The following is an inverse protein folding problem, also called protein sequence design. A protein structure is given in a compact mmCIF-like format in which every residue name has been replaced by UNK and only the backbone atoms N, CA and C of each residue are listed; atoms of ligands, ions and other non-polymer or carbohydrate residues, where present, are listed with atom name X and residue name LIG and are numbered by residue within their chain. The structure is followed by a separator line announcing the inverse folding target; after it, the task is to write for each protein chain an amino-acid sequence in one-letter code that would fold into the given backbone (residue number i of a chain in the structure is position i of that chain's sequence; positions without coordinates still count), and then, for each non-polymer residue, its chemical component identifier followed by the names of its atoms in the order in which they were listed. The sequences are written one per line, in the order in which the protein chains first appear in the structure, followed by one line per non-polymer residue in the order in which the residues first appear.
data_IF_704790771560
#
_entry.id   IF_704790771560
#
_cell.length_a   1.000
_cell.length_b   1.000
_cell.length_c   1.000
_cell.angle_alpha   90.00
_cell.angle_beta   90.00
_cell.angle_gamma   90.00
#
_symmetry.space_group_name_H-M   'P 1'
#
loop_
_entity.id
_entity.type
_entity.pdbx_description
1 polymer ?
#
# COMPACT_ATOMS: atom_id res chain seq x y z
N UNK A 1 -45.13 -51.78 22.59
CA UNK A 1 -44.76 -51.78 21.52
C UNK A 1 -45.50 -50.51 20.59
N UNK A 2 -45.37 -50.11 20.17
CA UNK A 2 -44.13 -48.84 20.05
C UNK A 2 -44.39 -47.67 19.72
N UNK A 3 -43.68 -46.62 20.37
CA UNK A 3 -43.98 -45.26 20.20
C UNK A 3 -43.38 -44.98 18.25
N UNK A 4 -44.00 -44.39 17.97
CA UNK A 4 -43.06 -43.36 17.15
C UNK A 4 -44.94 -42.26 16.44
N UNK A 5 -43.64 -41.10 17.79
CA UNK A 5 -43.73 -39.51 17.40
C UNK A 5 -43.02 -39.05 15.81
N UNK A 6 -44.09 -38.32 15.33
CA UNK A 6 -44.06 -37.23 14.59
C UNK A 6 -42.33 -36.73 14.37
N UNK A 7 -42.89 -36.60 12.58
CA UNK A 7 -41.94 -36.48 11.95
C UNK A 7 -41.98 -36.16 10.44
N UNK A 8 -43.23 -35.42 10.32
CA UNK A 8 -43.36 -34.38 9.42
C UNK A 8 -43.92 -33.21 9.26
N UNK A 9 -42.92 -32.61 9.74
CA UNK A 9 -43.49 -30.82 9.87
C UNK A 9 -41.44 -30.52 9.86
N UNK A 10 -40.73 -30.45 8.62
CA UNK A 10 -39.60 -30.00 8.43
C UNK A 10 -39.91 -28.66 8.07
N UNK A 11 -39.64 -27.56 9.05
CA UNK A 11 -40.01 -26.01 8.79
C UNK A 11 -39.25 -26.07 7.28
N UNK A 12 -40.06 -25.24 6.39
CA UNK A 12 -38.70 -24.78 5.39
C UNK A 12 -38.28 -23.67 6.03
N UNK A 13 -37.31 -23.90 6.20
CA UNK A 13 -35.87 -22.59 6.60
C UNK A 13 -36.78 -21.33 5.71
N UNK A 14 -37.03 -20.45 5.87
CA UNK A 14 -37.64 -19.30 4.86
C UNK A 14 -35.87 -18.78 4.88
N UNK A 15 -35.08 -18.91 3.84
CA UNK A 15 -34.15 -18.33 3.35
C UNK A 15 -34.35 -17.13 2.58
N UNK A 16 -34.57 -16.40 3.69
CA UNK A 16 -35.11 -15.42 3.00
C UNK A 16 -33.54 -14.62 2.75
N UNK A 17 -33.56 -14.40 1.37
CA UNK A 17 -32.78 -13.61 0.40
C UNK A 17 -32.86 -12.47 1.08
N UNK A 18 -31.67 -11.89 1.70
CA UNK A 18 -30.99 -11.07 2.66
C UNK A 18 -30.33 -9.76 1.86
N UNK A 19 -31.57 -9.50 0.92
CA UNK A 19 -30.95 -8.34 -0.95
C UNK A 19 -30.44 -7.14 0.46
N UNK A 20 -29.15 -6.90 0.41
CA UNK A 20 -28.54 -5.66 0.61
C UNK A 20 -29.43 -4.42 0.38
N UNK A 21 -30.14 -4.40 -0.51
CA UNK A 21 -30.98 -3.45 -1.05
C UNK A 21 -32.42 -3.46 -0.22
N UNK A 22 -32.87 -3.86 0.33
CA UNK A 22 -34.18 -4.27 1.00
C UNK A 22 -34.17 -3.21 2.60
N UNK A 23 -34.66 -2.27 2.60
CA UNK A 23 -35.23 -1.42 3.65
C UNK A 23 -35.60 -1.88 4.82
N UNK A 24 -36.24 -2.95 4.74
CA UNK A 24 -37.00 -3.84 5.99
C UNK A 24 -36.10 -4.53 6.57
N UNK A 25 -35.21 -5.37 5.45
CA UNK A 25 -33.94 -5.70 6.55
C UNK A 25 -32.89 -5.12 7.31
N UNK A 26 -32.59 -4.02 6.90
CA UNK A 26 -32.24 -2.65 8.00
C UNK A 26 -32.98 -2.52 9.07
N UNK A 27 -34.28 -2.12 9.17
CA UNK A 27 -34.91 -2.17 10.19
C UNK A 27 -34.91 -2.94 10.62
N UNK A 28 -35.06 -4.44 10.82
CA UNK A 28 -34.89 -5.96 11.70
C UNK A 28 -33.52 -5.74 12.23
N UNK A 29 -32.73 -5.42 11.64
CA UNK A 29 -31.19 -5.32 11.88
C UNK A 29 -31.16 -4.29 13.20
N UNK A 30 -31.28 -2.87 12.60
CA UNK A 30 -31.50 -2.10 14.18
C UNK A 30 -32.17 -2.43 15.07
N UNK A 31 -33.46 -3.42 14.98
CA UNK A 31 -34.28 -3.78 15.95
C UNK A 31 -33.42 -4.96 16.35
N UNK A 32 -32.51 -5.90 16.56
CA UNK A 32 -31.55 -6.67 16.74
C UNK A 32 -31.10 -6.26 17.56
N UNK A 33 -29.87 -5.12 16.88
CA UNK A 33 -28.99 -4.41 17.27
C UNK A 33 -29.17 -3.67 18.92
N UNK A 34 -30.72 -3.73 19.13
CA UNK A 34 -30.74 -3.05 20.24
C UNK A 34 -31.07 -4.52 21.52
N UNK A 35 -30.81 -5.43 20.92
CA UNK A 35 -31.38 -6.63 21.46
C UNK A 35 -29.87 -7.70 21.98
N UNK A 36 -29.13 -7.61 20.85
CA UNK A 36 -27.86 -8.11 21.05
C UNK A 36 -26.67 -7.45 19.92
N UNK A 37 -26.34 -6.33 20.50
CA UNK A 37 -25.23 -5.34 19.79
C UNK A 37 -24.29 -6.40 18.75
N UNK A 38 -23.38 -7.56 19.40
CA UNK A 38 -22.51 -8.15 19.07
C UNK A 38 -23.01 -9.40 17.58
N UNK A 39 -23.97 -9.55 18.02
CA UNK A 39 -24.77 -10.52 17.01
C UNK A 39 -25.06 -9.82 15.72
N UNK A 40 -25.53 -8.41 15.63
CA UNK A 40 -25.94 -7.46 15.15
C UNK A 40 -24.68 -7.07 14.00
N UNK A 41 -23.38 -6.96 15.28
CA UNK A 41 -22.17 -6.26 14.41
C UNK A 41 -21.95 -7.59 13.77
N UNK A 42 -21.54 -8.56 14.35
CA UNK A 42 -21.31 -9.77 12.96
C UNK A 42 -22.05 -10.15 11.71
N UNK A 43 -23.42 -9.35 11.91
CA UNK A 43 -24.46 -9.73 10.33
C UNK A 43 -24.50 -8.41 9.62
N UNK A 44 -23.85 -7.20 9.91
CA UNK A 44 -23.17 -6.05 9.45
C UNK A 44 -22.13 -6.36 8.49
N UNK A 45 -21.21 -6.84 9.59
CA UNK A 45 -19.56 -6.73 9.29
C UNK A 45 -20.05 -7.66 7.95
N UNK A 46 -20.44 -9.05 8.20
CA UNK A 46 -20.54 -10.16 7.07
C UNK A 46 -21.25 -9.51 5.88
N UNK A 47 -22.22 -8.08 5.80
CA UNK A 47 -23.20 -7.77 4.87
C UNK A 47 -21.87 -6.16 4.12
N UNK A 48 -21.06 -6.14 4.83
CA UNK A 48 -19.80 -5.32 4.26
C UNK A 48 -18.73 -5.87 3.78
N UNK A 49 -18.46 -6.86 3.70
CA UNK A 49 -17.51 -7.91 3.07
C UNK A 49 -18.32 -8.34 1.93
N UNK A 50 -19.24 -8.81 1.71
CA UNK A 50 -19.95 -8.87 0.52
C UNK A 50 -20.18 -8.06 -0.27
N UNK A 51 -20.49 -6.68 0.16
CA UNK A 51 -20.40 -5.30 -0.83
C UNK A 51 -18.87 -5.53 -1.34
N UNK A 52 -17.66 -5.34 -0.57
CA UNK A 52 -16.51 -5.71 -0.38
C UNK A 52 -15.86 -6.29 -1.52
N UNK A 53 -16.45 -7.76 -1.59
CA UNK A 53 -16.22 -8.57 -2.57
C UNK A 53 -16.96 -8.51 -3.68
N UNK A 54 -17.78 -7.78 -3.85
CA UNK A 54 -18.54 -7.22 -5.27
C UNK A 54 -17.58 -6.07 -5.99
N UNK A 55 -17.37 -5.47 -5.07
CA UNK A 55 -16.57 -3.82 -5.64
C UNK A 55 -15.36 -4.66 -5.92
N UNK A 56 -14.68 -5.48 -5.51
CA UNK A 56 -13.38 -6.38 -5.78
C UNK A 56 -13.17 -7.12 -7.16
N UNK A 57 -14.25 -8.35 -7.46
CA UNK A 57 -14.62 -8.89 -8.31
C UNK A 57 -15.15 -8.10 -9.57
N UNK A 58 -16.14 -6.92 -9.64
CA UNK A 58 -16.31 -5.70 -10.57
C UNK A 58 -14.82 -5.00 -11.10
N UNK A 59 -14.12 -4.59 -10.16
CA UNK A 59 -13.11 -4.05 -10.54
C UNK A 59 -12.02 -4.57 -11.24
N UNK A 60 -11.64 -5.90 -10.86
CA UNK A 60 -10.65 -6.79 -11.24
C UNK A 60 -11.64 -7.30 -12.84
N UNK A 61 -12.93 -7.00 -13.20
CA UNK A 61 -13.55 -7.39 -14.38
C UNK A 61 -13.27 -5.94 -15.32
N UNK A 62 -13.55 -4.64 -14.75
CA UNK A 62 -13.71 -3.77 -15.04
C UNK A 62 -11.87 -3.35 -16.06
N UNK A 63 -10.81 -3.90 -15.00
CA UNK A 63 -9.30 -3.92 -15.46
C UNK A 63 -9.12 -5.03 -16.74
N UNK A 64 -9.95 -6.00 -16.65
CA UNK A 64 -9.78 -7.02 -17.67
C UNK A 64 -10.55 -6.79 -18.91
N UNK A 65 -11.56 -5.99 -18.91
CA UNK A 65 -12.08 -5.76 -20.05
C UNK A 65 -11.83 -4.17 -21.15
N UNK A 66 -10.69 -3.91 -20.24
CA UNK A 66 -9.41 -2.77 -20.89
C UNK A 66 -8.83 -3.89 -21.67
N UNK A 67 -8.76 -5.19 -21.91
CA UNK A 67 -7.57 -5.84 -22.25
C UNK A 67 -8.65 -7.25 -23.16
N UNK A 68 -9.82 -6.46 -23.10
CA UNK A 68 -11.06 -7.13 -24.18
C UNK A 68 -10.84 -6.60 -26.03
N UNK A 69 -10.33 -6.52 -26.50
CA UNK A 69 -10.40 -6.54 -27.70
C UNK A 69 -12.12 -6.44 -28.53
N UNK A 70 -12.42 -5.49 -29.05
CA UNK A 70 -14.43 -5.05 -29.22
C UNK A 70 -14.41 -5.84 -30.23
N UNK A 71 -13.68 -6.73 -30.51
CA UNK A 71 -13.99 -7.86 -32.07
C UNK A 71 -14.32 -9.23 -30.83
N UNK A 72 -14.24 -9.69 -29.70
CA UNK A 72 -13.99 -10.83 -29.42
C UNK A 72 -15.75 -11.25 -28.68
N UNK A 73 -15.20 -12.40 -29.45
CA UNK A 73 -17.04 -13.32 -30.05
C UNK A 73 -17.93 -13.49 -28.13
N UNK A 74 -17.32 -13.75 -26.92
CA UNK A 74 -17.74 -13.78 -25.35
C UNK A 74 -17.21 -12.25 -24.97
N UNK A 75 -17.74 -11.73 -25.13
CA UNK A 75 -18.04 -10.24 -25.18
C UNK A 75 -19.78 -9.53 -24.92
N UNK A 76 -20.28 -10.75 -25.66
CA UNK A 76 -21.71 -10.47 -25.65
C UNK A 76 -22.46 -9.69 -24.63
N UNK A 77 -23.52 -8.82 -24.92
CA UNK A 77 -24.37 -8.25 -23.55
C UNK A 77 -24.60 -9.39 -22.76
N UNK A 78 -25.62 -10.35 -23.93
CA UNK A 78 -26.04 -11.48 -22.34
C UNK A 78 -25.14 -12.26 -22.01
N UNK A 79 -23.58 -12.44 -22.48
CA UNK A 79 -22.90 -13.19 -21.61
C UNK A 79 -22.34 -12.24 -20.32
N UNK A 80 -22.59 -10.85 -20.54
CA UNK A 80 -22.36 -9.88 -19.31
C UNK A 80 -23.06 -9.95 -17.97
N UNK A 81 -24.27 -9.92 -18.81
CA UNK A 81 -25.10 -10.21 -17.84
C UNK A 81 -25.30 -11.31 -17.35
N UNK A 82 -25.20 -12.09 -17.69
CA UNK A 82 -24.99 -13.51 -16.81
C UNK A 82 -23.68 -13.76 -16.09
N UNK A 83 -22.58 -12.94 -16.57
CA UNK A 83 -21.16 -13.11 -16.04
C UNK A 83 -21.76 -12.05 -14.60
N UNK A 84 -22.46 -11.10 -14.45
CA UNK A 84 -22.78 -10.11 -13.57
C UNK A 84 -23.83 -10.83 -12.02
N UNK A 85 -24.25 -11.41 -12.86
CA UNK A 85 -25.33 -12.07 -11.84
C UNK A 85 -24.19 -13.57 -11.21
N UNK A 86 -23.70 -14.13 -12.15
CA UNK A 86 -22.87 -15.16 -11.23
C UNK A 86 -21.94 -14.65 -10.40
N UNK A 87 -21.31 -13.12 -10.54
CA UNK A 87 -20.38 -12.81 -9.43
C UNK A 87 -21.46 -12.13 -8.35
N UNK A 88 -22.27 -11.34 -8.74
CA UNK A 88 -23.10 -11.52 -7.42
C UNK A 88 -23.47 -12.51 -6.85
N UNK A 89 -23.73 -13.84 -6.85
CA UNK A 89 -23.76 -14.92 -6.05
C UNK A 89 -22.32 -15.41 -5.69
N UNK A 90 -21.63 -15.57 -6.37
CA UNK A 90 -20.20 -15.99 -6.02
C UNK A 90 -19.87 -15.10 -4.82
N UNK A 91 -20.19 -13.65 -4.79
CA UNK A 91 -19.72 -12.41 -3.63
C UNK A 91 -20.41 -12.75 -2.64
N UNK A 92 -21.67 -13.10 -3.08
CA UNK A 92 -22.48 -13.43 -1.59
C UNK A 92 -21.83 -15.22 -0.87
N UNK A 93 -21.77 -15.84 -1.55
CA UNK A 93 -21.51 -17.82 -1.53
C UNK A 93 -20.36 -17.18 -0.67
N UNK A 94 -18.64 -16.32 -0.81
CA UNK A 94 -18.01 -16.09 -0.28
C UNK A 94 -17.71 -15.45 0.86
N UNK A 95 -18.79 -14.20 1.19
CA UNK A 95 -19.06 -13.53 1.88
C UNK A 95 -19.76 -14.26 3.39
N UNK A 96 -20.77 -15.12 3.09
CA UNK A 96 -21.59 -16.24 3.93
C UNK A 96 -20.16 -17.32 4.36
N UNK A 97 -19.54 -17.64 3.83
CA UNK A 97 -18.16 -18.62 4.31
C UNK A 97 -17.49 -17.80 5.03
N UNK A 98 -17.04 -16.44 5.10
CA UNK A 98 -16.22 -15.46 5.52
C UNK A 98 -14.77 -16.32 4.89
N UNK A 99 -14.50 -15.66 3.52
CA UNK A 99 -13.69 -16.10 3.32
C UNK A 99 -12.26 -15.14 3.13
N UNK A 100 -12.29 -14.30 3.26
CA UNK A 100 -11.71 -12.98 3.68
C UNK A 100 -10.88 -12.27 4.77
N UNK A 101 -12.14 -12.73 6.12
CA UNK A 101 -11.76 -12.93 7.49
C UNK A 101 -11.49 -11.25 7.72
N UNK A 102 -12.72 -10.40 6.90
CA UNK A 102 -12.86 -8.64 7.30
C UNK A 102 -13.86 -8.58 7.62
N UNK A 103 -14.85 -9.88 7.87
CA UNK A 103 -15.48 -9.18 8.79
C UNK A 103 -15.41 -10.03 10.26
N UNK A 104 -14.70 -10.95 10.40
CA UNK A 104 -14.10 -10.80 11.86
C UNK A 104 -13.25 -10.14 12.20
N UNK A 105 -12.33 -9.27 11.43
CA UNK A 105 -11.63 -8.22 11.91
C UNK A 105 -12.31 -6.83 12.12
N UNK A 106 -13.63 -6.44 11.43
CA UNK A 106 -14.51 -5.74 11.89
C UNK A 106 -15.16 -5.98 13.18
N UNK A 107 -15.72 -7.22 13.63
CA UNK A 107 -16.44 -7.64 14.97
C UNK A 107 -15.04 -7.48 15.87
N UNK A 108 -13.88 -7.81 15.75
CA UNK A 108 -13.04 -7.63 16.87
C UNK A 108 -12.49 -6.14 16.92
N UNK A 109 -12.45 -5.65 16.23
CA UNK A 109 -11.86 -4.25 16.03
C UNK A 109 -13.61 -2.93 16.77
N UNK A 110 -14.57 -3.39 15.79
CA UNK A 110 -15.62 -2.91 16.77
C UNK A 110 -16.41 -3.37 18.00
N UNK A 111 -15.91 -4.45 18.40
CA UNK A 111 -16.53 -5.51 19.26
C UNK A 111 -15.90 -5.27 20.54
N UNK A 112 -14.73 -4.51 20.75
CA UNK A 112 -13.79 -4.46 21.99
C UNK A 112 -14.40 -3.15 22.39
N UNK A 113 -15.32 -3.16 23.65
CA UNK A 113 -15.76 -2.19 24.89
C UNK A 113 -14.59 -1.59 25.13
N UNK A 114 -13.31 -1.88 25.14
CA UNK A 114 -12.20 -1.31 26.19
C UNK A 114 -11.30 -0.96 25.58
N UNK A 115 -11.35 0.17 24.78
CA UNK A 115 -10.31 1.28 23.71
C UNK A 115 -9.17 0.73 23.33
N UNK A 116 -9.41 -0.44 23.28
CA UNK A 116 -8.09 -0.91 22.25
C UNK A 116 -7.83 -1.42 20.95
N UNK A 117 -8.08 -0.39 20.25
CA UNK A 117 -7.72 -0.24 18.77
C UNK A 117 -6.43 -1.49 18.27
N UNK A 118 -6.67 -2.37 17.84
CA UNK A 118 -5.81 -3.24 17.66
C UNK A 118 -5.49 -2.54 15.98
N UNK A 119 -4.33 -2.29 15.80
CA UNK A 119 -3.89 -1.19 14.38
C UNK A 119 -3.95 -2.59 13.41
N UNK A 120 -4.34 -2.04 12.25
CA UNK A 120 -4.80 -3.18 10.87
C UNK A 120 -2.78 -3.75 10.78
N UNK A 121 -1.87 -2.84 11.39
CA UNK A 121 -0.76 -3.36 11.05
C UNK A 121 0.02 -4.59 11.99
N UNK A 122 -0.58 -4.78 13.14
CA UNK A 122 -0.57 -5.76 14.14
C UNK A 122 -1.19 -7.15 13.52
N UNK A 123 -2.75 -6.98 12.69
CA UNK A 123 -3.02 -8.17 12.19
C UNK A 123 -2.53 -9.12 11.12
N UNK A 124 -1.28 -7.97 10.42
CA UNK A 124 -0.54 -8.38 8.99
C UNK A 124 0.30 -9.42 9.84
N UNK A 125 0.60 -9.07 10.82
CA UNK A 125 1.64 -9.76 11.26
C UNK A 125 1.82 -11.22 12.08
N UNK A 126 0.59 -11.31 12.18
CA UNK A 126 -0.03 -12.89 12.57
C UNK A 126 -0.40 -13.67 11.80
N UNK A 127 -0.06 -14.39 11.57
CA UNK A 127 -0.09 -14.92 10.21
C UNK A 127 -1.76 -15.52 9.88
N UNK A 128 -2.73 -15.11 9.10
CA UNK A 128 -3.30 -15.68 8.24
C UNK A 128 -2.35 -16.34 6.89
N UNK A 129 -2.76 -17.88 6.84
CA UNK A 129 -1.99 -18.65 5.52
C UNK A 129 -3.35 -18.35 5.49
N UNK A 130 -3.40 -17.83 4.39
CA UNK A 130 -4.54 -18.54 2.90
C UNK A 130 -4.46 -19.17 3.15
N UNK A 131 -4.38 -20.70 3.23
CA UNK A 131 -4.36 -21.97 2.51
C UNK A 131 -5.26 -22.54 1.62
N UNK A 132 -5.09 -21.44 0.48
CA UNK A 132 -5.39 -22.25 -0.67
C UNK A 132 -4.86 -23.65 -0.86
N UNK A 133 -5.32 -25.02 -0.72
CA UNK A 133 -5.75 -26.68 -0.59
C UNK A 133 -5.24 -27.05 -1.80
N UNK A 134 -3.96 -26.62 -2.21
CA UNK A 134 -3.55 -27.41 -3.59
C UNK A 134 -3.00 -28.46 -2.99
N UNK A 135 -3.76 -29.92 -3.50
CA UNK A 135 -3.00 -31.25 -2.91
C UNK A 135 -1.70 -31.66 -3.30
N UNK A 136 -1.59 -32.12 -2.23
CA UNK A 136 0.02 -32.82 -2.28
C UNK A 136 0.21 -33.89 -3.35
N UNK A 137 0.97 -33.93 -3.74
CA UNK A 137 2.22 -34.38 -4.29
C UNK A 137 3.56 -34.84 -4.02
N UNK A 138 3.49 -35.71 -3.03
CA UNK A 138 4.69 -36.58 -2.76
C UNK A 138 5.42 -37.32 -3.79
N UNK A 139 6.55 -37.14 -4.09
CA UNK A 139 8.01 -38.77 -4.76
C UNK A 139 9.27 -38.02 -4.61
N UNK A 140 9.64 -37.95 -3.47
CA UNK A 140 10.94 -39.05 -3.63
C UNK A 140 11.86 -38.90 -4.61
N UNK A 141 13.52 -38.82 -4.42
CA UNK A 141 14.55 -39.41 -3.22
C UNK A 141 16.06 -38.78 -3.71
N UNK A 142 16.22 -38.55 -2.72
CA UNK A 142 18.50 -38.48 -2.42
C UNK A 142 18.82 -38.75 -4.04
N UNK A 143 19.44 -37.94 -4.16
CA UNK A 143 21.40 -37.62 -4.42
C UNK A 143 21.74 -38.41 -5.03
N UNK A 144 23.47 -38.08 -5.76
CA UNK A 144 24.66 -37.02 -5.22
C UNK A 144 25.09 -36.36 -6.40
N UNK A 145 25.72 -35.79 -6.11
CA UNK A 145 26.32 -34.23 -6.70
C UNK A 145 28.12 -34.84 -7.69
N UNK A 146 27.73 -34.27 -9.06
CA UNK A 146 29.38 -34.40 -9.90
C UNK A 146 29.02 -32.62 -10.82
N UNK A 147 30.30 -32.04 -10.08
CA UNK A 147 30.62 -30.50 -10.53
C UNK A 147 31.23 -31.08 -11.98
N UNK A 148 30.60 -30.29 -12.80
CA UNK A 148 31.60 -30.07 -14.25
C UNK A 148 30.83 -28.40 -13.98
N UNK A 149 32.18 -27.39 -14.72
CA UNK A 149 32.18 -25.94 -14.93
C UNK A 149 31.17 -25.59 -16.37
N UNK A 150 31.23 -24.56 -16.80
CA UNK A 150 30.82 -23.99 -17.58
C UNK A 150 30.47 -23.79 -18.61
N UNK A 151 29.17 -23.64 -19.15
CA UNK A 151 28.60 -22.31 -20.03
C UNK A 151 27.14 -22.14 -19.86
N UNK A 152 26.86 -20.73 -19.35
CA UNK A 152 25.80 -20.22 -20.05
C UNK A 152 23.98 -20.84 -20.41
N UNK A 153 22.95 -20.55 -19.61
CA UNK A 153 22.73 -18.66 -19.93
C UNK A 153 22.20 -17.89 -18.72
N UNK A 154 22.25 -16.66 -18.97
CA UNK A 154 21.96 -15.52 -18.05
C UNK A 154 20.25 -15.80 -17.40
N UNK A 155 20.14 -16.87 -16.46
CA UNK A 155 19.34 -16.66 -15.28
C UNK A 155 18.91 -15.33 -15.07
N UNK A 156 17.82 -14.63 -15.09
CA UNK A 156 16.71 -13.38 -14.73
C UNK A 156 16.79 -13.31 -13.53
N UNK A 157 17.49 -13.32 -12.67
CA UNK A 157 17.35 -13.26 -11.19
C UNK A 157 16.79 -11.98 -10.89
N UNK A 158 15.63 -11.76 -10.79
CA UNK A 158 14.58 -10.34 -10.30
C UNK A 158 15.66 -10.14 -9.00
N UNK A 159 16.70 -9.74 -8.79
CA UNK A 159 17.18 -8.83 -7.71
C UNK A 159 16.53 -8.16 -6.80
N UNK A 160 16.17 -9.30 -6.01
CA UNK A 160 15.08 -8.49 -4.85
C UNK A 160 15.59 -7.38 -4.35
N UNK A 161 15.71 -6.40 -4.41
CA UNK A 161 16.32 -5.14 -3.68
C UNK A 161 15.87 -5.27 -2.03
N UNK A 162 16.66 -5.37 -0.98
CA UNK A 162 16.72 -5.53 0.51
C UNK A 162 15.64 -4.23 0.64
N UNK A 163 14.39 -4.10 1.37
CA UNK A 163 14.22 -3.03 1.30
C UNK A 163 14.27 -2.26 3.16
N UNK A 164 15.23 -1.39 3.08
CA UNK A 164 15.34 -1.23 4.28
C UNK A 164 14.16 -0.51 5.10
N UNK A 165 13.65 -0.81 5.71
CA UNK A 165 12.73 -0.80 7.18
C UNK A 165 13.33 -0.04 7.98
N UNK A 166 12.52 0.90 8.44
CA UNK A 166 12.85 1.93 9.56
C UNK A 166 11.63 1.79 10.55
N UNK A 167 11.79 1.38 11.93
CA UNK A 167 11.02 0.80 12.44
C UNK A 167 10.93 2.07 13.63
N UNK A 168 11.79 3.11 13.66
CA UNK A 168 11.60 4.25 14.29
C UNK A 168 12.18 5.81 14.39
N UNK A 169 11.75 7.09 14.49
CA UNK A 169 12.88 8.16 14.32
C UNK A 169 13.70 7.98 13.98
N UNK A 170 14.55 7.41 15.63
CA UNK A 170 15.85 6.72 15.88
C UNK A 170 16.41 6.12 14.96
N UNK A 171 15.87 4.98 14.79
CA UNK A 171 16.65 4.08 13.45
C UNK A 171 16.16 5.06 11.76
N UNK A 172 15.57 5.43 12.13
CA UNK A 172 15.60 6.36 10.92
C UNK A 172 17.34 7.35 10.58
N UNK A 173 17.07 8.00 11.70
CA UNK A 173 18.54 8.79 12.00
C UNK A 173 19.50 7.90 11.99
N UNK A 174 19.52 7.17 12.41
CA UNK A 174 20.96 6.19 12.24
C UNK A 174 21.33 5.39 11.61
N UNK A 175 20.33 4.70 11.13
CA UNK A 175 20.39 4.58 9.67
C UNK A 175 21.03 5.33 8.19
N UNK A 176 20.66 6.40 8.48
CA UNK A 176 20.84 7.43 7.10
C UNK A 176 22.11 8.00 7.24
N UNK A 177 22.13 8.25 8.88
CA UNK A 177 23.27 9.52 9.18
C UNK A 177 24.73 9.44 8.21
N UNK A 178 25.09 7.78 7.98
CA UNK A 178 26.64 7.82 7.29
C UNK A 178 26.26 8.40 6.41
N UNK A 179 25.37 8.31 5.34
CA UNK A 179 24.94 8.57 3.61
C UNK A 179 24.21 10.27 3.85
N UNK A 180 23.79 10.59 5.15
CA UNK A 180 23.71 12.09 4.66
C UNK A 180 25.46 12.62 5.69
N UNK A 181 26.41 12.32 6.10
CA UNK A 181 27.50 12.55 6.49
C UNK A 181 28.16 12.59 5.02
N UNK A 182 28.39 11.88 4.35
CA UNK A 182 29.26 12.30 3.14
C UNK A 182 28.42 12.79 1.72
N UNK A 183 26.91 12.67 1.77
CA UNK A 183 26.34 13.87 0.91
C UNK A 183 26.47 15.55 1.30
N UNK A 184 27.12 15.84 2.52
CA UNK A 184 26.90 16.70 3.20
C UNK A 184 27.99 17.39 3.07
N UNK A 185 29.35 16.33 3.15
CA UNK A 185 30.42 17.06 2.52
C UNK A 185 31.03 17.31 1.33
N UNK A 186 30.07 16.99 0.56
CA UNK A 186 29.97 17.18 -0.98
C UNK A 186 29.29 18.42 -1.54
N UNK A 187 27.94 18.40 -0.13
CA UNK A 187 27.00 19.58 -0.88
C UNK A 187 27.27 21.08 -0.27
N UNK A 188 28.27 20.95 1.08
CA UNK A 188 28.75 21.98 2.06
C UNK A 188 27.30 22.26 3.14
N UNK A 189 27.15 21.18 3.41
CA UNK A 189 25.43 21.60 4.42
C UNK A 189 25.54 21.12 5.53
N UNK A 190 24.48 20.57 6.33
CA UNK A 190 24.34 20.11 7.68
C UNK A 190 24.09 18.41 7.31
N UNK A 191 24.31 17.67 7.78
CA UNK A 191 23.77 16.13 7.58
C UNK A 191 22.33 15.77 8.21
N UNK A 192 22.05 16.77 8.96
CA UNK A 192 20.85 16.76 9.83
C UNK A 192 19.58 17.43 8.87
N UNK A 193 20.21 18.10 8.23
CA UNK A 193 19.05 19.01 7.16
C UNK A 193 19.07 17.62 5.80
N UNK A 194 19.92 17.44 5.76
CA UNK A 194 19.16 16.27 4.36
C UNK A 194 18.49 14.89 5.18
N UNK A 195 18.67 14.59 6.18
CA UNK A 195 17.68 13.54 7.39
C UNK A 195 16.63 14.58 7.41
N UNK A 196 16.45 15.60 7.91
CA UNK A 196 14.97 16.57 7.94
C UNK A 196 14.47 16.30 6.57
N UNK A 197 14.57 16.79 5.48
CA UNK A 197 14.41 16.65 4.28
C UNK A 197 13.58 15.53 4.24
N UNK A 198 14.49 13.94 3.79
CA UNK A 198 14.17 13.04 3.93
C UNK A 198 13.04 12.34 4.87
N UNK A 199 12.81 12.50 6.07
CA UNK A 199 11.93 12.29 6.81
C UNK A 199 10.92 12.86 6.83
N UNK A 200 10.72 14.54 6.17
CA UNK A 200 9.60 15.15 6.15
C UNK A 200 8.78 14.14 4.88
N UNK A 201 9.59 14.13 3.79
CA UNK A 201 9.40 13.66 2.59
C UNK A 201 9.00 12.23 2.36
N UNK A 202 9.52 11.43 2.96
CA UNK A 202 8.92 9.68 3.52
C UNK A 202 8.23 9.07 4.58
N UNK A 203 8.05 10.72 5.72
CA UNK A 203 7.46 10.61 6.35
C UNK A 203 8.03 9.21 7.52
N UNK A 204 9.44 9.65 7.76
CA UNK A 204 10.23 8.75 8.46
C UNK A 204 10.39 7.55 7.81
N UNK A 205 10.43 7.31 6.63
CA UNK A 205 11.05 6.07 6.01
C UNK A 205 9.30 5.13 5.27
N UNK A 206 8.09 5.58 6.17
CA UNK A 206 6.88 4.93 6.29
C UNK A 206 6.36 5.15 4.67
N UNK A 207 6.55 6.14 4.30
CA UNK A 207 6.13 6.52 2.67
C UNK A 207 7.19 6.88 1.61
N UNK A 208 7.79 5.59 1.58
CA UNK A 208 8.80 5.62 0.37
C UNK A 208 8.05 5.16 -0.94
N UNK A 209 8.20 6.10 -1.83
CA UNK A 209 7.86 5.35 -3.39
C UNK A 209 7.83 3.78 -3.18
N UNK A 210 6.99 3.15 -3.36
CA UNK A 210 7.89 1.85 -4.12
C UNK A 210 7.53 1.22 -5.41
N UNK A 211 8.35 0.75 -5.70
CA UNK A 211 8.25 0.21 -7.71
C UNK A 211 7.47 -0.94 -7.91
N UNK A 212 7.34 -1.16 -9.08
CA UNK A 212 6.32 -1.81 -9.53
C UNK A 212 6.43 -3.57 -8.45
N UNK A 213 7.47 -4.03 -8.64
CA UNK A 213 7.33 -5.38 -7.63
C UNK A 213 7.12 -5.29 -6.09
N UNK A 214 6.86 -3.98 -5.94
CA UNK A 214 6.58 -4.17 -4.04
C UNK A 214 7.90 -3.65 -3.85
N UNK A 215 8.81 -3.49 -4.27
CA UNK A 215 10.30 -3.27 -3.67
C UNK A 215 10.39 -1.66 -3.63
N UNK A 216 11.38 -1.12 -2.45
CA UNK A 216 11.71 0.14 -2.21
C UNK A 216 12.55 1.22 -3.33
N UNK A 217 11.79 2.02 -3.54
CA UNK A 217 12.46 2.84 -5.12
C UNK A 217 13.72 4.02 -4.04
N UNK A 218 14.15 3.30 -2.93
CA UNK A 218 14.87 4.36 -2.13
C UNK A 218 15.08 5.74 -2.64
N UNK A 219 13.96 5.99 -3.19
CA UNK A 219 13.39 7.81 -3.59
C UNK A 219 13.09 8.38 -2.13
N UNK A 220 14.53 8.94 -1.51
CA UNK A 220 14.30 9.28 -0.05
C UNK A 220 13.99 11.03 -0.22
N UNK A 221 13.58 11.56 -0.99
CA UNK A 221 13.75 13.10 -1.54
C UNK A 221 12.76 13.11 -2.38
N UNK A 222 11.97 12.40 -2.98
CA UNK A 222 10.53 12.40 -3.63
C UNK A 222 11.23 13.01 -5.13
N UNK A 223 12.55 12.34 -5.47
CA UNK A 223 12.81 13.42 -7.09
C UNK A 223 11.85 12.55 -8.21
N UNK A 224 11.52 13.67 -8.67
CA UNK A 224 10.49 13.00 -10.08
C UNK A 224 11.27 12.55 -11.19
N UNK A 225 10.95 11.68 -11.86
CA UNK A 225 11.68 11.57 -12.89
C UNK A 225 11.51 11.91 -14.63
N UNK A 226 11.83 12.84 -14.77
CA UNK A 226 12.19 13.72 -15.97
C UNK A 226 12.59 12.96 -17.03
N UNK A 227 12.35 13.61 -18.47
CA UNK A 227 12.87 13.11 -19.66
C UNK A 227 14.72 12.95 -19.91
N UNK A 228 15.35 13.42 -18.86
CA UNK A 228 16.56 13.28 -18.86
C UNK A 228 17.01 12.03 -18.17
N UNK A 229 16.07 11.20 -17.18
CA UNK A 229 16.18 10.54 -16.46
C UNK A 229 16.23 8.90 -16.87
N UNK A 230 17.35 8.60 -17.23
CA UNK A 230 17.38 7.13 -17.83
C UNK A 230 17.66 5.58 -17.10
N UNK A 231 17.28 6.05 -15.81
CA UNK A 231 17.34 4.94 -14.72
C UNK A 231 15.95 4.24 -14.06
N UNK A 232 15.87 3.52 -13.26
CA UNK A 232 14.25 3.17 -13.13
C UNK A 232 13.38 3.82 -12.78
N UNK A 233 12.08 3.52 -12.72
CA UNK A 233 11.29 4.57 -12.47
C UNK A 233 10.09 3.97 -12.15
N UNK A 234 9.99 4.45 -10.33
CA UNK A 234 8.35 3.96 -9.82
C UNK A 234 7.66 4.87 -10.38
N UNK A 235 6.49 4.52 -10.10
CA UNK A 235 4.88 4.76 -10.33
C UNK A 235 4.17 4.87 -9.75
N UNK A 236 3.38 6.14 -8.96
CA UNK A 236 2.57 6.21 -8.18
C UNK A 236 0.89 6.91 -8.92
N UNK A 237 0.07 6.62 -8.29
CA UNK A 237 -1.50 7.05 -8.49
C UNK A 237 -1.00 8.55 -7.32
N UNK A 238 -1.28 9.70 -8.51
CA UNK A 238 -1.38 11.06 -6.75
C UNK A 238 -2.71 11.88 -7.62
N UNK A 239 -3.26 12.68 -6.92
CA UNK A 239 -3.81 13.64 -7.15
C UNK A 239 -3.32 14.91 -7.38
N UNK A 240 -3.35 15.22 -8.36
CA UNK A 240 -2.67 16.99 -8.81
C UNK A 240 -3.74 17.59 -8.71
N UNK A 241 -3.31 18.94 -8.40
CA UNK A 241 -4.25 20.16 -9.09
C UNK A 241 -4.05 20.56 -9.79
N UNK A 242 -4.78 20.83 -11.21
CA UNK A 242 -4.13 22.10 -12.08
C UNK A 242 -5.59 22.78 -12.48
N UNK A 243 -5.13 23.86 -12.16
CA UNK A 243 -5.96 25.16 -12.45
C UNK A 243 -6.94 24.89 -11.41
N UNK A 244 -6.68 24.35 -10.21
CA UNK A 244 -7.66 24.17 -9.21
C UNK A 244 -8.34 23.10 -8.82
N UNK A 245 -8.36 22.42 -10.29
CA UNK A 245 -9.19 20.62 -10.31
C UNK A 245 -8.29 19.48 -9.93
N UNK A 246 -9.02 18.75 -9.19
CA UNK A 246 -8.09 17.37 -8.63
C UNK A 246 -8.41 16.43 -9.72
N UNK A 247 -7.14 15.99 -10.70
CA UNK A 247 -7.23 15.06 -11.24
C UNK A 247 -5.89 14.17 -11.10
N UNK A 248 -6.67 12.81 -11.36
CA UNK A 248 -5.70 11.79 -11.04
C UNK A 248 -4.49 11.46 -12.34
N UNK A 249 -3.42 11.76 -11.74
CA UNK A 249 -2.25 11.65 -12.84
C UNK A 249 -1.28 10.49 -12.16
N UNK A 250 -0.56 9.96 -13.10
CA UNK A 250 0.56 9.04 -12.31
C UNK A 250 1.75 9.55 -12.68
N UNK A 251 2.12 9.99 -10.99
CA UNK A 251 3.38 10.74 -10.87
C UNK A 251 4.83 9.50 -11.07
N UNK A 252 5.45 10.24 -12.02
CA UNK A 252 6.93 9.12 -12.24
C UNK A 252 7.31 9.54 -11.17
N UNK A 253 8.92 8.54 -10.11
CA UNK A 253 9.89 8.66 -9.40
C UNK A 253 10.49 8.14 -9.83
N UNK A 254 12.00 8.77 -9.54
CA UNK A 254 13.30 8.06 -9.99
C UNK A 254 12.77 6.92 -8.95
N UNK A 255 14.08 5.60 -9.29
CA UNK A 255 13.90 4.73 -8.27
C UNK A 255 15.65 4.09 -8.50
N UNK A 256 16.33 3.93 -7.15
CA UNK A 256 17.54 3.49 -7.20
C UNK A 256 17.87 2.11 -6.88
N UNK A 257 18.58 1.80 -6.82
CA UNK A 257 19.46 0.28 -5.93
C UNK A 257 19.52 0.48 -4.57
N UNK A 258 19.77 1.74 -3.87
CA UNK A 258 20.23 1.50 -2.31
C UNK A 258 20.17 3.20 -1.97
N UNK A 259 20.21 3.17 -0.43
CA UNK A 259 19.88 4.85 0.38
C UNK A 259 21.00 5.33 -0.75
N UNK A 260 22.58 4.95 -0.47
CA UNK A 260 23.52 5.74 -1.09
C UNK A 260 23.64 6.78 -2.72
N UNK A 261 22.83 5.59 -3.86
CA UNK A 261 22.28 6.21 -4.96
C UNK A 261 21.25 6.91 -4.62
N UNK A 262 20.09 7.28 -3.86
CA UNK A 262 18.94 8.47 -3.59
C UNK A 262 19.90 9.67 -2.84
N UNK A 263 20.85 9.80 -2.20
CA UNK A 263 21.65 10.40 -1.54
C UNK A 263 22.77 11.51 -2.75
N UNK A 264 23.61 10.53 -3.63
CA UNK A 264 24.14 11.15 -4.60
C UNK A 264 23.56 11.90 -5.73
N UNK A 265 22.24 10.93 -6.01
CA UNK A 265 21.77 11.48 -7.05
C UNK A 265 21.08 12.79 -6.60
N UNK A 266 20.51 12.95 -5.27
CA UNK A 266 20.02 14.34 -4.36
C UNK A 266 21.24 15.61 -4.85
N UNK A 267 22.20 15.25 -4.12
CA UNK A 267 23.58 16.11 -4.15
C UNK A 267 23.67 16.94 -5.69
N UNK A 268 23.90 15.57 -6.62
CA UNK A 268 23.96 15.97 -7.90
C UNK A 268 22.74 17.14 -8.69
N UNK A 269 21.06 16.52 -7.95
CA UNK A 269 20.00 17.56 -8.38
C UNK A 269 20.34 18.81 -7.98
N UNK A 270 20.63 18.89 -6.83
CA UNK A 270 20.86 20.67 -5.97
C UNK A 270 22.16 20.95 -6.50
N UNK A 271 23.02 20.39 -6.98
CA UNK A 271 24.41 21.18 -7.42
C UNK A 271 24.54 21.26 -8.69
N UNK A 272 23.96 20.58 -9.80
CA UNK A 272 24.03 20.77 -11.10
C UNK A 272 23.13 21.87 -11.88
N UNK A 273 21.48 21.92 -10.82
CA UNK A 273 20.79 22.77 -11.30
C UNK A 273 20.81 24.32 -11.08
N UNK A 274 20.84 24.66 -12.69
CA UNK A 274 20.95 26.60 -12.69
C UNK A 274 20.01 27.06 -11.24
N UNK A 275 18.94 26.44 -11.28
CA UNK A 275 17.48 26.40 -10.27
C UNK A 275 18.28 26.70 -8.83
N UNK A 276 18.63 25.67 -8.20
CA UNK A 276 18.56 26.22 -6.81
C UNK A 276 20.25 26.94 -6.62
N UNK A 277 20.99 27.60 -7.30
CA UNK A 277 22.44 28.28 -6.96
C UNK A 277 22.42 29.43 -5.97
N UNK A 278 21.25 30.15 -6.19
CA UNK A 278 20.54 30.63 -4.82
C UNK A 278 20.60 30.11 -3.69
N UNK A 279 19.84 29.09 -3.76
CA UNK A 279 19.98 27.77 -2.27
C UNK A 279 21.44 27.56 -2.12
N UNK A 280 21.86 27.19 -2.89
CA UNK A 280 23.33 26.73 -2.47
C UNK A 280 24.04 27.45 -2.33
N UNK A 281 24.78 28.88 -2.73
CA UNK A 281 25.37 30.27 -2.22
C UNK A 281 24.86 30.37 -0.23
N UNK A 282 23.83 29.77 0.29
CA UNK A 282 23.49 29.78 1.82
C UNK A 282 23.21 28.70 2.25
N UNK A 283 24.15 27.63 2.10
CA UNK A 283 24.13 26.23 1.96
C UNK A 283 23.91 25.81 3.40
N UNK A 284 25.47 27.15 4.10
CA UNK A 284 25.95 26.74 6.37
C UNK A 284 24.67 27.74 6.36
N UNK A 285 23.60 28.25 6.32
CA UNK A 285 22.47 28.35 7.17
C UNK A 285 21.39 27.84 6.60
N UNK A 286 20.69 26.45 7.62
CA UNK A 286 19.73 25.86 7.18
C UNK A 286 18.45 26.23 6.56
N UNK A 287 18.15 27.41 7.55
CA UNK A 287 16.83 28.29 7.24
C UNK A 287 16.98 28.82 5.76
N UNK A 288 18.19 29.66 5.64
CA UNK A 288 18.31 30.71 4.37
C UNK A 288 18.12 29.37 3.45
N UNK A 289 18.85 28.51 2.84
CA UNK A 289 18.82 27.47 2.59
C UNK A 289 17.29 26.73 2.28
N UNK A 290 17.07 26.33 3.22
CA UNK A 290 15.63 26.05 2.60
C UNK A 290 14.84 26.76 2.76
N UNK A 291 14.57 28.10 3.39
CA UNK A 291 13.54 29.02 2.22
C UNK A 291 13.52 29.32 0.57
N UNK A 292 15.07 29.66 0.65
CA UNK A 292 16.03 29.75 -0.92
C UNK A 292 15.15 28.69 -1.88
N UNK A 293 15.44 27.06 -1.15
CA UNK A 293 15.14 25.84 -1.87
C UNK A 293 13.75 26.29 -2.40
N UNK A 294 12.33 26.51 -1.47
CA UNK A 294 10.96 26.46 -1.69
C UNK A 294 10.82 27.39 -2.78
N UNK A 295 11.63 29.05 -2.46
CA UNK A 295 11.14 29.61 -3.62
C UNK A 295 11.88 29.38 -5.21
N UNK A 296 12.93 28.54 -4.92
CA UNK A 296 13.03 27.77 -6.56
C UNK A 296 12.22 26.82 -6.95
N UNK A 297 11.13 26.66 -6.38
CA UNK A 297 9.74 26.08 -6.34
C UNK A 297 10.30 24.29 -6.49
N UNK A 298 11.33 23.92 -5.47
CA UNK A 298 11.16 22.53 -5.04
C UNK A 298 10.57 22.05 -4.32
N UNK A 299 9.36 23.12 -3.75
CA UNK A 299 8.11 22.02 -3.14
C UNK A 299 7.11 23.35 -3.79
N UNK A 300 5.76 22.90 -3.70
CA UNK A 300 4.55 23.90 -4.47
C UNK A 300 3.95 23.85 -2.77
N UNK A 301 4.17 23.51 -1.57
CA UNK A 301 3.99 23.41 -0.33
C UNK A 301 4.67 25.18 0.28
N UNK A 302 3.29 26.38 0.23
CA UNK A 302 4.27 27.52 0.98
C UNK A 302 4.61 27.15 2.25
N UNK A 303 4.06 26.15 2.95
CA UNK A 303 5.28 25.79 4.21
C UNK A 303 6.27 24.83 4.40
N UNK A 304 6.76 24.38 3.43
CA UNK A 304 7.80 23.31 2.90
C UNK A 304 8.97 23.98 3.97
N UNK A 305 9.68 25.10 4.09
CA UNK A 305 10.93 25.54 4.97
C UNK A 305 10.69 25.28 6.27
N UNK A 306 9.08 25.73 6.57
CA UNK A 306 9.05 26.11 8.00
C UNK A 306 8.63 24.46 8.82
N UNK A 307 8.42 23.45 8.03
CA UNK A 307 7.87 22.33 8.24
C UNK A 307 9.27 21.32 8.69
N UNK A 308 10.28 21.93 7.28
CA UNK A 308 11.84 20.94 7.58
C UNK A 308 12.59 21.59 8.78
N UNK A 309 12.08 22.75 8.93
CA UNK A 309 12.83 23.44 10.15
C UNK A 309 12.30 22.85 11.26
N UNK A 310 11.06 22.72 11.51
CA UNK A 310 10.94 21.79 12.47
C UNK A 310 11.05 20.39 13.25
N UNK A 311 11.37 19.36 11.84
CA UNK A 311 11.67 18.35 11.74
C UNK A 311 12.94 18.10 11.97
N UNK A 312 13.76 19.30 12.03
CA UNK A 312 15.61 19.53 12.15
C UNK A 312 15.92 19.44 13.73
N UNK A 313 14.78 20.32 14.31
CA UNK A 313 15.26 19.96 15.06
C UNK A 313 14.83 18.97 16.25
N UNK A 314 13.84 18.10 15.73
CA UNK A 314 13.65 16.51 15.90
C UNK A 314 14.55 15.93 15.96
N UNK A 315 15.24 16.05 14.58
CA UNK A 315 16.84 15.13 14.00
C UNK A 315 17.73 15.63 14.58
N UNK A 316 18.00 16.94 15.24
CA UNK A 316 19.21 17.40 15.95
C UNK A 316 19.09 16.59 17.32
N UNK A 317 18.14 16.62 18.09
CA UNK A 317 18.17 15.64 19.46
C UNK A 317 18.52 14.82 19.22
N UNK A 318 18.06 13.87 18.13
CA UNK A 318 17.85 12.29 17.66
C UNK A 318 19.46 11.95 17.52
N UNK A 319 20.50 12.83 16.90
CA UNK A 319 21.43 12.92 16.24
C UNK A 319 22.84 12.70 17.47
N UNK A 320 22.20 13.14 18.79
CA UNK A 320 23.59 13.08 19.66
C UNK A 320 23.54 12.16 20.45
#
# INVERSE_FOLDING_TARGET
MDNLSNTFGRPLASSYQDNFQDVASLDNLRKEAQQDEGKALEKVARKFEGIFMQMLLKSMREANAAFETEDSPFSSAGTKMYRDMHDQQMALDLSEQGSLGLADLIVQQLGQKDGNYMPASALRTQGLDLAVSANKIQTAESAPTKQITSSEPADTSSVIKPAIKFDSPQDFVDKLMPYAKKAAQILGGSPSVLIAQAALETGWGQKIVVGKNGDSSFNLFNIKADKRWQGEQASVKTIEFREGVAVRENAKFRSYDNVEQSFNDYVGFIKDSPRYQDAMSKISNPASFLHSLQQAGYATDPNYAKKIIGVLEQVTKLAK
#
